data_IF_165582385186
#
_entry.id   IF_165582385186
#
_cell.length_a   1.000
_cell.length_b   1.000
_cell.length_c   1.000
_cell.angle_alpha   90.00
_cell.angle_beta   90.00
_cell.angle_gamma   90.00
#
_symmetry.space_group_name_H-M   'P 1'
#
loop_
_entity.id
_entity.type
_entity.pdbx_description
1 polymer ?
#
# COMPACT_ATOMS: atom_id res chain seq x y z
N UNK A 1 -6.70 -7.70 13.38
CA UNK A 1 -6.08 -6.42 12.27
C UNK A 1 -6.67 -6.22 11.06
N UNK A 2 -6.44 -5.00 10.47
CA UNK A 2 -7.32 -4.85 9.51
C UNK A 2 -6.39 -4.52 8.42
N UNK A 3 -6.44 -4.79 7.08
CA UNK A 3 -5.72 -4.42 5.92
C UNK A 3 -6.62 -3.79 5.04
N UNK A 4 -5.97 -2.32 5.48
CA UNK A 4 -6.28 -1.06 4.00
C UNK A 4 -5.68 -1.43 3.00
N UNK A 5 -6.27 -1.86 1.83
CA UNK A 5 -5.62 -2.63 0.49
C UNK A 5 -5.83 -1.03 -0.29
N UNK A 6 -4.37 -0.37 -1.13
CA UNK A 6 -4.39 -0.05 -2.22
C UNK A 6 -3.98 -0.85 -3.58
N UNK A 7 -4.22 -0.54 -4.72
CA UNK A 7 -4.00 -1.02 -6.02
C UNK A 7 -3.65 0.07 -7.10
N UNK A 8 -2.87 -0.22 -7.51
CA UNK A 8 -2.01 0.89 -8.50
C UNK A 8 -2.30 2.38 -8.44
N UNK A 9 -2.12 2.61 -7.20
CA UNK A 9 -1.85 4.29 -6.83
C UNK A 9 -0.95 4.50 -6.64
N UNK A 10 -0.04 5.88 -7.73
CA UNK A 10 1.27 6.16 -7.23
C UNK A 10 1.31 7.00 -5.84
N UNK A 11 2.55 6.98 -5.55
CA UNK A 11 2.98 8.27 -4.89
C UNK A 11 2.80 9.68 -4.93
N UNK A 12 1.75 10.64 -4.58
CA UNK A 12 1.57 11.97 -4.83
C UNK A 12 0.91 12.54 -3.66
N UNK A 13 0.72 13.89 -3.64
CA UNK A 13 -0.13 14.77 -2.57
C UNK A 13 -1.11 14.14 -2.31
N UNK A 14 -1.76 13.74 -3.35
CA UNK A 14 -3.54 12.90 -2.76
C UNK A 14 -3.33 11.31 -2.35
N UNK A 15 -2.69 10.71 -2.68
CA UNK A 15 -1.82 9.45 -2.15
C UNK A 15 -1.61 9.54 -0.85
N UNK A 16 -1.17 10.57 -0.52
CA UNK A 16 -0.44 10.98 0.94
C UNK A 16 -1.83 10.91 1.85
N UNK A 17 -2.67 12.31 1.36
CA UNK A 17 -3.72 12.91 2.65
C UNK A 17 -5.15 11.40 2.41
N UNK A 18 -5.10 11.08 1.42
CA UNK A 18 -6.25 10.08 1.32
C UNK A 18 -6.25 8.50 1.59
N UNK A 19 -4.72 8.09 1.51
CA UNK A 19 -4.26 7.00 2.06
C UNK A 19 -3.80 6.69 3.47
N UNK A 20 -2.48 7.38 3.49
CA UNK A 20 -1.26 7.21 4.48
C UNK A 20 -1.99 8.00 5.74
N UNK A 21 -2.44 9.25 5.43
CA UNK A 21 -2.67 10.11 6.52
C UNK A 21 -3.93 9.49 7.01
N UNK A 22 -4.96 8.74 6.18
CA UNK A 22 -5.80 7.90 6.68
C UNK A 22 -5.86 7.08 7.47
N UNK A 23 -4.52 6.17 7.25
CA UNK A 23 -4.11 4.96 7.64
C UNK A 23 -3.75 5.59 9.37
N UNK A 24 -2.95 6.72 9.02
CA UNK A 24 -2.22 6.95 10.35
C UNK A 24 -3.56 7.81 11.43
N UNK A 25 -4.46 7.97 10.80
CA UNK A 25 -6.05 9.04 11.25
C UNK A 25 -6.42 7.47 12.12
N UNK A 26 -6.56 6.28 11.68
CA UNK A 26 -7.51 5.07 12.06
C UNK A 26 -6.43 4.59 13.30
N UNK A 27 -5.18 4.77 12.96
CA UNK A 27 -4.82 4.13 14.25
C UNK A 27 -4.36 4.81 15.34
N UNK A 28 -4.60 5.88 15.03
CA UNK A 28 -4.53 6.99 16.18
C UNK A 28 -6.26 7.08 16.95
N UNK A 29 -7.12 6.94 16.37
CA UNK A 29 -8.88 6.64 17.28
C UNK A 29 -8.55 5.22 18.20
N UNK A 30 -6.94 4.30 17.81
CA UNK A 30 -7.06 3.01 18.68
C UNK A 30 -8.13 1.65 18.15
N UNK A 31 -8.23 0.63 18.70
CA UNK A 31 -8.97 -0.62 18.50
C UNK A 31 -7.92 -1.18 17.46
N UNK A 32 -8.37 -1.68 16.59
CA UNK A 32 -7.50 -2.96 16.05
C UNK A 32 -6.38 -2.18 14.70
N UNK A 33 -5.31 -2.47 15.09
CA UNK A 33 -3.83 -1.99 13.81
C UNK A 33 -4.83 -2.49 12.49
N UNK A 34 -4.77 -1.12 11.97
CA UNK A 34 -4.89 -1.13 10.74
C UNK A 34 -3.19 -1.13 9.75
N UNK A 35 -2.85 -1.73 9.04
CA UNK A 35 -2.10 -2.15 8.25
C UNK A 35 -2.43 -1.69 6.45
N UNK A 36 -1.75 -1.20 6.39
CA UNK A 36 -1.37 -0.37 4.45
C UNK A 36 -0.76 -1.72 4.13
N UNK A 37 -1.39 -2.06 3.30
CA UNK A 37 -1.26 -3.18 1.74
C UNK A 37 -0.86 -2.63 0.34
N UNK A 38 -0.15 -2.17 -0.10
CA UNK A 38 -0.18 -1.39 -1.48
C UNK A 38 0.68 -2.30 -2.61
N UNK A 39 -0.16 -2.46 -3.58
CA UNK A 39 -0.21 -2.83 -4.78
C UNK A 39 0.40 -1.92 -6.01
N UNK A 40 1.58 -1.59 -5.75
CA UNK A 40 1.78 -0.63 -6.47
C UNK A 40 2.62 -1.14 -8.18
N UNK A 41 3.06 -0.18 -9.09
CA UNK A 41 3.42 -1.14 -10.18
C UNK A 41 5.03 -1.59 -10.14
N UNK A 42 5.38 -2.68 -10.87
CA UNK A 42 6.72 -3.05 -10.78
C UNK A 42 7.93 -1.85 -11.51
N UNK A 43 7.28 -0.96 -12.71
CA UNK A 43 7.95 -0.05 -13.24
C UNK A 43 8.25 0.92 -11.40
N UNK A 44 9.34 1.22 -11.56
CA UNK A 44 9.84 1.86 -10.50
C UNK A 44 9.36 1.27 -8.68
N UNK A 45 9.14 0.50 -8.90
CA UNK A 45 8.97 -0.33 -7.90
C UNK A 45 9.84 0.15 -6.87
N UNK A 46 10.89 -0.19 -6.81
CA UNK A 46 12.24 0.25 -5.41
C UNK A 46 11.77 1.71 -4.94
N UNK A 47 11.88 2.75 -5.94
CA UNK A 47 10.96 4.18 -5.93
C UNK A 47 10.37 4.36 -4.80
N UNK A 48 9.38 3.51 -5.29
CA UNK A 48 7.83 3.93 -4.66
C UNK A 48 7.97 3.32 -3.39
N UNK A 49 8.49 2.15 -3.47
CA UNK A 49 8.14 1.02 -2.24
C UNK A 49 9.09 2.18 -0.88
N UNK A 50 10.52 2.90 -1.42
CA UNK A 50 10.89 3.75 -0.40
C UNK A 50 10.73 5.15 0.02
N UNK A 51 9.40 5.61 -0.87
CA UNK A 51 8.91 6.65 -0.80
C UNK A 51 7.45 6.23 0.43
N UNK A 52 6.86 5.41 -0.09
CA UNK A 52 5.96 4.57 0.82
C UNK A 52 6.36 4.72 2.25
N UNK A 53 7.03 3.43 2.45
CA UNK A 53 7.77 3.40 3.74
C UNK A 53 8.34 4.35 4.54
N UNK A 54 8.82 5.51 3.90
CA UNK A 54 9.39 6.94 4.33
C UNK A 54 8.56 7.47 5.05
N UNK A 55 7.31 7.20 4.95
CA UNK A 55 5.82 7.82 5.84
C UNK A 55 4.75 6.69 6.27
N UNK A 56 5.03 5.67 5.79
CA UNK A 56 4.56 4.31 6.61
C UNK A 56 5.01 3.43 6.82
N UNK A 57 6.28 3.40 8.00
CA UNK A 57 7.10 2.26 8.00
C UNK A 57 6.56 0.66 8.30
N UNK A 58 5.10 0.68 8.46
CA UNK A 58 4.50 -0.58 8.70
C UNK A 58 3.78 -1.26 7.40
N UNK A 59 3.61 -0.04 6.48
CA UNK A 59 2.88 -0.51 5.70
C UNK A 59 3.46 -1.87 4.05
N UNK A 60 3.44 -2.88 3.67
CA UNK A 60 3.28 -3.70 2.86
C UNK A 60 3.12 -3.27 1.36
N UNK A 61 3.93 -3.37 1.34
CA UNK A 61 4.57 -2.61 -0.46
C UNK A 61 4.18 -3.69 -1.77
N UNK A 62 4.02 -4.27 -2.65
CA UNK A 62 4.12 -5.38 -3.01
C UNK A 62 4.25 -4.55 -4.64
N UNK A 63 4.83 -5.82 -5.47
CA UNK A 63 4.49 -5.28 -7.14
C UNK A 63 3.14 -5.57 -7.46
N UNK A 64 2.89 -4.79 -7.94
CA UNK A 64 1.17 -5.57 -8.70
C UNK A 64 1.85 -6.36 -10.16
N UNK A 65 0.95 -7.76 -10.54
CA UNK A 65 1.07 -8.50 -11.56
C UNK A 65 0.44 -7.54 -12.70
N UNK A 66 1.12 -7.30 -13.72
CA UNK A 66 0.88 -6.60 -14.83
C UNK A 66 -0.85 -6.48 -15.58
N UNK A 67 -1.37 -5.67 -15.89
CA UNK A 67 -3.06 -5.76 -15.93
C UNK A 67 -4.42 -6.14 -14.92
N UNK A 68 -5.20 -5.42 -14.35
CA UNK A 68 -5.99 -5.85 -13.06
C UNK A 68 -6.73 -7.07 -13.56
N UNK A 69 -6.77 -7.86 -14.55
CA UNK A 69 -7.33 -8.96 -14.58
C UNK A 69 -6.30 -9.74 -14.05
N UNK A 70 -5.33 -9.92 -14.01
CA UNK A 70 -4.29 -10.81 -13.37
C UNK A 70 -3.64 -11.05 -11.82
N UNK A 71 -4.98 -10.07 -11.18
CA UNK A 71 -4.48 -9.45 -10.15
C UNK A 71 -4.82 -10.69 -8.71
N UNK A 72 -5.43 -11.78 -9.28
CA UNK A 72 -5.58 -13.09 -8.23
C UNK A 72 -3.64 -13.82 -8.17
N UNK A 73 -2.97 -13.23 -9.02
CA UNK A 73 -1.46 -13.94 -8.84
C UNK A 73 -0.52 -13.31 -8.11
N UNK A 74 -1.19 -12.20 -7.70
CA UNK A 74 -0.63 -10.96 -6.71
C UNK A 74 -0.43 -11.99 -5.12
N UNK A 75 -1.44 -13.27 -4.77
CA UNK A 75 -1.43 -13.79 -4.42
C UNK A 75 -0.22 -14.68 -4.07
N UNK A 76 0.18 -15.29 -5.07
CA UNK A 76 1.54 -15.90 -5.36
C UNK A 76 3.32 -14.99 -4.78
N UNK A 77 2.72 -13.88 -4.13
CA UNK A 77 3.94 -13.19 -3.76
C UNK A 77 3.47 -12.84 -2.40
N UNK A 78 2.22 -13.20 -1.52
CA UNK A 78 1.76 -13.60 -0.20
C UNK A 78 2.27 -14.37 0.23
N UNK A 79 2.38 -15.52 -0.02
CA UNK A 79 3.08 -17.14 0.63
C UNK A 79 4.41 -17.17 0.46
#
# INVERSE_FOLDING_TARGET
>A
MILYLTYNDQPSGVYWSQVCDVVAYLNSLGGEEVRLVALVSARRFGETKRRIKARDPKATVLPMVPQMKRWRWNTGILA
#
